data_IF_455344723109
#
_entry.id   IF_455344723109
#
_cell.length_a   1.000
_cell.length_b   1.000
_cell.length_c   1.000
_cell.angle_alpha   90.00
_cell.angle_beta   90.00
_cell.angle_gamma   90.00
#
_symmetry.space_group_name_H-M   'P 1'
#
loop_
_entity.id
_entity.type
_entity.pdbx_description
1 polymer ?
#
# COMPACT_ATOMS: atom_id res chain seq x y z
N UNK A 1 40.07 -7.94 -24.26
CA UNK A 1 40.40 -7.29 -22.97
C UNK A 1 41.26 -7.80 -21.92
N UNK A 2 42.24 -8.12 -21.67
CA UNK A 2 43.24 -8.56 -20.77
C UNK A 2 42.29 -7.94 -19.27
N UNK A 3 42.00 -9.03 -18.84
CA UNK A 3 42.04 -8.69 -17.06
C UNK A 3 43.19 -8.30 -16.67
N UNK A 4 43.05 -7.15 -16.04
CA UNK A 4 44.38 -7.10 -15.16
C UNK A 4 44.27 -7.88 -14.22
N UNK A 5 45.08 -8.28 -13.38
CA UNK A 5 45.29 -9.45 -12.38
C UNK A 5 44.85 -8.29 -11.08
N UNK A 6 44.24 -8.93 -10.37
CA UNK A 6 43.62 -8.16 -9.05
C UNK A 6 44.10 -9.36 -7.74
N UNK A 7 44.44 -8.21 -7.16
CA UNK A 7 44.90 -9.22 -5.67
C UNK A 7 44.14 -9.24 -5.18
N UNK A 8 44.50 -10.33 -3.70
CA UNK A 8 43.43 -10.45 -2.86
C UNK A 8 42.96 -9.33 -1.87
N UNK A 9 43.99 -8.44 -1.68
CA UNK A 9 43.79 -6.71 -1.00
C UNK A 9 42.82 -6.01 -1.73
N UNK A 10 42.75 -5.93 -3.14
CA UNK A 10 41.97 -5.18 -3.86
C UNK A 10 40.42 -6.33 -3.71
N UNK A 11 40.15 -6.80 -3.69
CA UNK A 11 39.13 -7.41 -3.39
C UNK A 11 38.61 -7.61 -2.05
N UNK A 12 39.45 -7.05 -1.41
CA UNK A 12 38.97 -6.82 0.45
C UNK A 12 39.10 -6.06 0.60
N UNK A 13 39.14 -4.64 -0.30
CA UNK A 13 39.41 -3.25 0.18
C UNK A 13 37.82 -2.69 -0.64
N UNK A 14 37.15 -1.83 0.36
CA UNK A 14 35.31 -1.44 0.18
C UNK A 14 35.68 -0.37 -1.79
N UNK A 15 34.42 -0.65 -2.03
CA UNK A 15 34.66 0.08 -3.19
C UNK A 15 34.50 1.52 -2.81
N UNK A 16 34.74 2.29 -3.73
CA UNK A 16 34.67 3.92 -2.89
C UNK A 16 33.47 4.39 -3.19
N UNK A 17 33.34 3.88 -4.36
CA UNK A 17 31.27 4.62 -4.27
C UNK A 17 30.31 4.33 -3.35
N UNK A 18 30.53 2.71 -3.17
CA UNK A 18 29.99 2.27 -1.58
C UNK A 18 29.76 2.96 -0.51
N UNK A 19 30.83 3.58 -0.02
CA UNK A 19 31.37 4.45 1.11
C UNK A 19 30.55 5.72 0.84
N UNK A 20 30.34 6.15 -0.38
CA UNK A 20 29.32 7.86 -0.57
C UNK A 20 28.19 7.70 -0.07
N UNK A 21 27.51 6.58 0.59
CA UNK A 21 26.15 6.73 0.30
C UNK A 21 25.68 6.97 2.09
N UNK A 22 24.85 7.84 2.49
CA UNK A 22 24.60 8.28 3.62
C UNK A 22 23.46 7.78 4.41
N UNK A 23 22.84 8.27 5.62
CA UNK A 23 21.58 8.18 5.81
C UNK A 23 20.67 9.64 5.42
N UNK A 24 21.60 10.65 4.68
CA UNK A 24 21.19 11.75 4.26
C UNK A 24 21.23 11.87 2.67
N UNK A 25 21.24 10.52 2.24
CA UNK A 25 21.61 9.98 0.73
C UNK A 25 23.04 10.02 0.13
N UNK A 26 23.06 10.39 -1.10
CA UNK A 26 24.62 10.62 -1.21
C UNK A 26 25.12 11.72 -0.88
N UNK A 27 26.26 11.43 -0.86
CA UNK A 27 27.63 12.49 -0.40
C UNK A 27 28.48 12.59 -1.10
N UNK A 28 28.68 13.63 -1.85
CA UNK A 28 29.68 13.97 -3.01
C UNK A 28 31.37 14.61 -2.33
N UNK A 29 31.13 15.13 -0.96
CA UNK A 29 31.99 15.84 0.01
C UNK A 29 32.91 14.59 1.10
N UNK A 30 31.82 14.17 1.17
CA UNK A 30 31.71 12.58 2.75
C UNK A 30 31.95 11.62 2.17
N UNK A 31 32.65 10.94 3.28
CA UNK A 31 32.66 9.56 2.92
C UNK A 31 32.62 8.89 4.11
N UNK A 32 31.64 7.52 4.59
CA UNK A 32 31.71 7.36 5.40
C UNK A 32 32.91 6.07 5.76
N UNK A 33 33.40 5.49 7.23
CA UNK A 33 34.48 4.36 7.04
C UNK A 33 33.51 3.12 6.61
N UNK A 34 34.60 2.15 6.23
CA UNK A 34 33.83 1.26 5.99
C UNK A 34 32.99 0.40 6.63
N UNK A 35 33.66 0.16 8.18
CA UNK A 35 32.90 -0.31 9.47
C UNK A 35 31.20 0.71 9.48
N UNK A 36 31.28 2.04 9.69
CA UNK A 36 30.21 2.35 9.20
C UNK A 36 29.21 2.18 8.33
N UNK A 37 29.83 2.36 6.83
CA UNK A 37 29.00 1.99 5.55
C UNK A 37 28.04 0.79 5.88
N UNK A 38 29.39 -0.57 6.53
CA UNK A 38 28.57 -1.64 6.56
C UNK A 38 27.39 -1.75 7.66
N UNK A 39 27.07 -1.08 8.86
CA UNK A 39 26.32 -0.97 9.59
C UNK A 39 25.32 0.32 9.27
N UNK A 40 25.12 1.02 7.95
CA UNK A 40 24.46 1.44 7.81
C UNK A 40 23.48 0.67 6.37
N UNK A 41 24.39 -0.02 5.77
CA UNK A 41 23.54 -1.34 4.87
C UNK A 41 22.78 -2.14 6.02
N UNK A 42 23.31 -2.82 6.44
CA UNK A 42 22.99 -4.07 7.95
C UNK A 42 21.60 -3.23 8.18
N UNK A 43 21.55 -1.51 8.53
CA UNK A 43 20.35 -0.97 9.78
C UNK A 43 19.12 -0.91 8.20
N UNK A 44 19.49 -0.75 6.85
CA UNK A 44 18.46 -0.58 5.92
C UNK A 44 17.82 -1.93 5.42
N UNK A 45 18.45 -3.13 6.01
CA UNK A 45 17.83 -4.42 5.89
C UNK A 45 17.54 -5.19 7.25
N UNK A 46 17.75 -4.67 8.21
CA UNK A 46 17.28 -4.58 9.57
C UNK A 46 15.89 -5.15 10.16
N UNK A 47 14.28 -4.52 9.21
CA UNK A 47 13.53 -4.78 9.08
C UNK A 47 12.81 -5.89 7.97
N UNK A 48 13.69 -6.66 7.27
CA UNK A 48 13.23 -7.31 6.20
C UNK A 48 13.80 -8.69 6.19
N UNK A 49 12.80 -8.85 7.12
CA UNK A 49 12.79 -10.78 7.96
C UNK A 49 11.63 -11.83 7.34
N UNK A 50 11.37 -12.57 6.83
CA UNK A 50 10.57 -13.41 5.79
C UNK A 50 9.85 -14.19 7.30
N UNK A 51 8.36 -14.14 7.11
CA UNK A 51 7.64 -14.84 8.02
C UNK A 51 8.15 -16.62 8.22
N UNK A 52 7.88 -17.41 8.78
CA UNK A 52 8.34 -18.32 9.10
C UNK A 52 8.04 -19.74 8.35
N UNK A 53 6.74 -19.42 7.50
CA UNK A 53 5.74 -20.23 7.08
C UNK A 53 6.22 -20.37 4.87
N UNK A 54 7.26 -19.79 5.08
CA UNK A 54 7.80 -18.63 3.40
C UNK A 54 8.84 -20.00 3.24
N UNK A 55 8.36 -20.46 2.14
CA UNK A 55 8.70 -22.00 1.73
C UNK A 55 10.52 -21.54 1.28
N UNK A 56 11.12 -22.94 1.69
CA UNK A 56 12.17 -22.82 2.18
C UNK A 56 13.25 -22.07 0.53
N UNK A 57 12.80 -22.71 -0.40
CA UNK A 57 13.61 -21.83 -1.54
C UNK A 57 13.40 -20.54 -2.03
N UNK A 58 12.30 -19.55 -1.95
CA UNK A 58 12.30 -18.50 -1.75
C UNK A 58 13.31 -17.45 -0.61
N UNK A 59 13.41 -18.67 0.68
CA UNK A 59 13.72 -18.11 1.74
C UNK A 59 15.25 -18.00 1.41
N UNK A 60 16.04 -19.18 0.92
CA UNK A 60 17.46 -19.81 0.92
C UNK A 60 17.88 -18.23 -0.10
N UNK A 61 16.70 -17.76 -1.48
CA UNK A 61 16.92 -16.87 -2.32
C UNK A 61 17.17 -15.63 -1.81
N UNK A 62 16.03 -15.36 -0.85
CA UNK A 62 15.88 -14.06 -0.39
C UNK A 62 17.49 -13.72 0.48
N UNK A 63 17.81 -14.87 1.33
CA UNK A 63 18.58 -14.29 2.14
C UNK A 63 20.24 -14.50 1.57
N UNK A 64 20.05 -15.32 -0.05
CA UNK A 64 21.35 -14.67 -0.87
C UNK A 64 21.32 -13.89 -1.54
N UNK A 65 20.13 -12.68 -1.59
CA UNK A 65 19.98 -11.59 -1.85
C UNK A 65 20.46 -10.20 -0.93
N UNK A 66 19.95 -10.29 0.05
CA UNK A 66 20.40 -9.87 1.47
C UNK A 66 22.13 -9.94 1.77
N UNK A 67 23.11 -11.01 1.37
CA UNK A 67 24.40 -11.21 1.20
C UNK A 67 24.83 -10.51 0.77
N UNK A 68 24.42 -10.56 -0.89
CA UNK A 68 25.03 -9.69 -2.15
C UNK A 68 25.00 -8.32 -2.01
N UNK A 69 23.68 -7.67 -1.75
CA UNK A 69 23.29 -6.14 -1.28
C UNK A 69 24.92 -6.08 -0.40
N UNK A 70 25.26 -6.91 0.54
CA UNK A 70 26.13 -6.28 1.57
C UNK A 70 27.45 -6.87 1.16
N UNK A 71 27.53 -7.40 0.35
CA UNK A 71 28.93 -7.47 -0.45
C UNK A 71 28.99 -6.41 -1.26
N UNK A 72 27.73 -5.96 -1.75
CA UNK A 72 27.73 -4.19 -3.04
C UNK A 72 29.01 -3.54 -2.00
N UNK A 73 29.15 -3.55 -0.74
CA UNK A 73 30.29 -2.94 -0.12
C UNK A 73 31.85 -3.01 -0.68
N UNK A 74 31.97 -3.91 -1.15
CA UNK A 74 33.26 -4.35 -1.58
C UNK A 74 33.12 -4.62 -3.10
N UNK A 75 32.38 -4.87 -3.57
CA UNK A 75 32.28 -5.12 -5.42
C UNK A 75 30.57 -4.04 -5.72
N UNK A 76 30.96 -3.16 -5.84
CA UNK A 76 29.15 -2.11 -6.39
C UNK A 76 28.56 -2.97 -7.32
N UNK A 77 28.30 -3.26 -8.58
CA UNK A 77 27.81 -4.08 -9.19
C UNK A 77 26.96 -5.08 -8.47
N UNK A 78 27.41 -5.71 -7.79
CA UNK A 78 26.73 -6.57 -6.62
C UNK A 78 25.27 -6.04 -6.14
N UNK A 79 25.28 -5.16 -5.65
CA UNK A 79 23.82 -4.47 -5.73
C UNK A 79 23.00 -4.45 -6.63
N UNK A 80 23.25 -4.15 -8.02
CA UNK A 80 22.53 -4.29 -9.51
C UNK A 80 22.18 -5.64 -9.12
N UNK A 81 23.20 -6.41 -9.10
CA UNK A 81 22.65 -8.31 -9.31
C UNK A 81 21.58 -8.69 -7.93
N UNK A 82 21.46 -8.10 -6.81
CA UNK A 82 20.64 -7.89 -5.62
C UNK A 82 19.56 -7.40 -6.03
N UNK A 83 19.11 -6.10 -6.79
CA UNK A 83 18.43 -5.77 -7.40
C UNK A 83 17.87 -6.60 -8.72
N UNK A 84 18.16 -7.19 -9.39
CA UNK A 84 17.81 -8.07 -10.64
C UNK A 84 17.42 -9.27 -10.01
N UNK A 85 18.24 -9.91 -9.29
CA UNK A 85 17.47 -10.99 -8.61
C UNK A 85 16.53 -10.85 -7.40
N UNK A 86 16.23 -9.80 -6.63
CA UNK A 86 14.82 -9.35 -6.38
C UNK A 86 13.66 -9.92 -7.51
N UNK A 87 13.67 -9.63 -8.35
CA UNK A 87 12.48 -9.34 -9.44
C UNK A 87 12.95 -11.22 -9.54
N UNK A 88 13.38 -11.78 -9.88
CA UNK A 88 13.77 -13.23 -10.28
C UNK A 88 12.99 -13.93 -8.91
N UNK A 89 13.52 -13.57 -7.99
CA UNK A 89 13.13 -14.07 -6.48
C UNK A 89 11.33 -13.50 -5.91
N UNK A 90 10.91 -12.82 -6.99
CA UNK A 90 9.68 -12.38 -6.66
C UNK A 90 8.34 -13.73 -7.49
N UNK A 91 9.53 -13.76 -8.61
CA UNK A 91 8.93 -14.29 -9.42
C UNK A 91 8.58 -15.90 -8.74
N UNK A 92 9.86 -16.46 -8.45
CA UNK A 92 9.69 -17.84 -7.98
C UNK A 92 8.72 -17.99 -6.50
N UNK A 93 8.71 -16.47 -5.50
CA UNK A 93 7.52 -16.77 -4.57
C UNK A 93 6.24 -17.24 -5.36
N UNK A 94 6.20 -16.05 -6.23
CA UNK A 94 4.89 -16.59 -6.90
C UNK A 94 4.09 -17.43 -7.26
N UNK A 95 5.58 -18.42 -7.95
CA UNK A 95 5.63 -19.67 -8.51
C UNK A 95 4.92 -20.75 -6.99
N UNK A 96 5.49 -20.82 -6.13
CA UNK A 96 5.65 -21.64 -4.83
C UNK A 96 4.37 -21.18 -4.20
N UNK A 97 3.92 -19.95 -4.31
CA UNK A 97 2.59 -19.80 -3.47
C UNK A 97 1.58 -20.07 -4.68
N UNK A 98 1.28 -19.97 -6.03
CA UNK A 98 0.58 -20.35 -6.74
C UNK A 98 0.50 -22.44 -6.51
N UNK A 99 1.45 -22.50 -6.67
CA UNK A 99 1.21 -24.32 -6.40
C UNK A 99 0.89 -24.70 -5.30
N UNK A 100 1.15 -24.10 -3.68
CA UNK A 100 0.62 -24.47 -2.83
C UNK A 100 -1.63 -24.19 -2.84
N UNK A 101 -1.65 -22.85 -3.53
CA UNK A 101 -2.82 -22.77 -4.18
C UNK A 101 -3.67 -24.22 -4.93
N UNK A 102 -2.88 -24.55 -5.79
CA UNK A 102 -3.01 -25.31 -6.54
C UNK A 102 -3.24 -26.42 -6.14
N UNK A 103 -2.26 -27.01 -5.16
CA UNK A 103 -2.40 -28.19 -4.43
C UNK A 103 -3.38 -28.38 -3.75
N UNK A 104 -4.00 -27.72 -3.03
CA UNK A 104 -5.39 -27.72 -2.28
C UNK A 104 -6.58 -27.55 -2.55
N UNK A 105 -6.48 -27.12 -4.34
CA UNK A 105 -7.31 -27.48 -5.02
C UNK A 105 -7.23 -27.37 -6.68
N UNK A 106 -7.34 -28.43 -7.69
CA UNK A 106 -6.61 -28.23 -8.81
C UNK A 106 -7.45 -27.03 -9.61
N UNK A 107 -6.30 -26.17 -9.22
CA UNK A 107 -7.07 -25.10 -10.62
C UNK A 107 -7.40 -25.44 -11.99
N UNK A 108 -8.62 -24.73 -12.10
CA UNK A 108 -9.15 -24.78 -13.73
C UNK A 108 -8.72 -23.23 -14.42
N UNK A 109 -8.41 -23.94 -15.88
CA UNK A 109 -8.31 -22.94 -16.64
C UNK A 109 -9.46 -22.58 -17.57
N UNK A 110 -9.84 -21.61 -17.66
CA UNK A 110 -10.90 -20.96 -18.62
C UNK A 110 -10.57 -20.48 -20.03
N UNK A 111 -11.23 -20.94 -21.02
CA UNK A 111 -11.02 -20.26 -22.27
C UNK A 111 -11.81 -19.15 -22.36
N UNK A 112 -11.16 -17.41 -22.87
CA UNK A 112 -11.95 -16.23 -22.80
C UNK A 112 -13.02 -16.72 -23.86
N UNK A 113 -12.90 -16.86 -24.68
CA UNK A 113 -13.98 -16.98 -25.77
C UNK A 113 -15.14 -18.15 -25.94
N UNK A 114 -14.66 -19.36 -25.50
CA UNK A 114 -15.35 -20.49 -25.39
C UNK A 114 -16.48 -20.47 -24.39
N UNK A 115 -15.36 -20.49 -23.64
CA UNK A 115 -16.09 -21.05 -21.80
C UNK A 115 -15.95 -22.11 -21.83
N UNK A 116 -15.06 -22.78 -22.18
CA UNK A 116 -14.01 -24.16 -22.03
C UNK A 116 -13.46 -23.83 -20.99
N UNK A 117 -13.86 -24.57 -20.19
CA UNK A 117 -13.25 -24.78 -18.65
C UNK A 117 -12.47 -26.17 -18.92
N UNK A 118 -11.19 -26.25 -18.41
CA UNK A 118 -10.55 -27.69 -18.07
C UNK A 118 -9.64 -27.92 -17.01
N UNK A 119 -9.67 -29.10 -16.24
CA UNK A 119 -8.42 -28.88 -15.46
C UNK A 119 -6.85 -28.56 -15.51
N UNK A 120 -5.95 -27.43 -14.64
CA UNK A 120 -4.72 -27.36 -14.80
C UNK A 120 -4.12 -28.73 -14.41
N UNK A 121 -3.68 -29.69 -14.67
CA UNK A 121 -2.75 -30.88 -14.30
C UNK A 121 -1.76 -30.41 -14.27
N UNK A 122 -0.59 -30.57 -12.93
CA UNK A 122 0.16 -30.09 -13.07
C UNK A 122 0.92 -30.72 -11.75
N UNK A 123 1.93 -30.85 -11.58
CA UNK A 123 2.46 -31.89 -10.17
C UNK A 123 3.79 -30.83 -9.45
N UNK A 124 4.35 -29.83 -10.76
CA UNK A 124 5.06 -28.85 -10.37
C UNK A 124 4.90 -27.60 -11.43
N UNK A 125 5.75 -26.74 -11.48
CA UNK A 125 5.54 -25.10 -12.21
C UNK A 125 6.49 -25.72 -13.66
N UNK A 126 7.28 -26.54 -13.75
CA UNK A 126 7.64 -26.83 -15.08
C UNK A 126 6.56 -27.28 -15.96
N UNK A 127 5.51 -28.27 -15.39
CA UNK A 127 4.23 -28.82 -15.84
C UNK A 127 3.37 -27.69 -16.62
N UNK A 128 3.26 -26.74 -15.50
CA UNK A 128 2.35 -25.55 -15.53
C UNK A 128 2.93 -24.80 -17.18
N UNK A 129 4.29 -24.73 -17.18
CA UNK A 129 5.20 -23.81 -17.97
C UNK A 129 5.08 -24.67 -19.25
N UNK A 130 5.20 -26.02 -19.52
CA UNK A 130 4.80 -26.58 -20.72
C UNK A 130 3.42 -26.70 -21.07
N UNK A 131 2.83 -26.92 -19.92
CA UNK A 131 1.05 -27.03 -20.87
C UNK A 131 1.19 -25.13 -21.37
N UNK A 132 1.22 -24.06 -20.73
CA UNK A 132 1.25 -22.84 -21.34
C UNK A 132 1.98 -21.89 -22.56
N UNK A 133 3.28 -22.74 -22.19
CA UNK A 133 4.57 -22.28 -23.28
C UNK A 133 4.39 -23.14 -24.82
N UNK A 134 4.09 -24.48 -24.70
CA UNK A 134 4.67 -25.60 -25.61
C UNK A 134 3.93 -26.31 -25.72
N UNK A 135 2.40 -26.08 -24.93
CA UNK A 135 1.49 -27.40 -25.14
C UNK A 135 -0.26 -26.94 -25.25
N UNK A 136 -1.36 -27.45 -24.88
CA UNK A 136 -2.21 -27.31 -25.42
C UNK A 136 -3.02 -26.49 -25.28
N UNK A 137 -2.64 -25.62 -24.31
CA UNK A 137 -3.14 -24.02 -24.25
C UNK A 137 -1.94 -22.98 -24.46
N UNK A 138 -1.13 -23.10 -25.47
CA UNK A 138 -0.71 -22.07 -26.04
C UNK A 138 -1.09 -20.73 -26.90
N UNK A 139 -2.05 -21.49 -27.57
CA UNK A 139 -2.46 -20.62 -28.58
C UNK A 139 -4.01 -19.81 -28.03
N UNK A 140 -4.47 -19.87 -26.67
CA UNK A 140 -5.91 -19.57 -26.53
C UNK A 140 -5.67 -18.32 -25.25
N UNK A 141 -6.08 -17.88 -25.22
CA UNK A 141 -6.59 -16.77 -24.09
C UNK A 141 -7.32 -17.31 -23.05
N UNK A 142 -6.62 -18.08 -21.88
CA UNK A 142 -6.58 -18.90 -20.73
C UNK A 142 -6.16 -17.38 -19.59
N UNK A 143 -7.98 -17.99 -18.96
CA UNK A 143 -7.35 -17.72 -17.59
C UNK A 143 -7.64 -18.54 -16.88
N UNK A 144 -6.95 -18.50 -15.30
CA UNK A 144 -7.17 -19.58 -14.17
C UNK A 144 -8.87 -19.03 -13.38
N UNK A 145 -9.49 -19.88 -12.98
CA UNK A 145 -10.56 -19.29 -12.37
C UNK A 145 -10.42 -19.79 -10.81
N UNK A 146 -10.83 -18.27 -10.49
CA UNK A 146 -11.12 -18.26 -8.95
C UNK A 146 -12.26 -17.95 -7.79
N UNK A 147 -12.89 -17.63 -6.67
CA UNK A 147 -13.87 -17.51 -6.60
C UNK A 147 -14.50 -16.08 -6.59
N UNK A 148 -13.73 -15.01 -6.85
CA UNK A 148 -13.88 -13.66 -7.28
C UNK A 148 -14.06 -14.10 -8.75
N UNK A 149 -13.84 -14.67 -9.44
CA UNK A 149 -13.93 -14.66 -11.09
C UNK A 149 -12.73 -15.30 -11.98
N UNK A 150 -12.72 -14.96 -13.36
CA UNK A 150 -11.72 -15.36 -14.25
C UNK A 150 -10.37 -14.45 -14.31
N UNK A 151 -9.69 -14.79 -14.04
CA UNK A 151 -8.33 -13.80 -14.11
C UNK A 151 -7.41 -14.33 -15.55
N UNK A 152 -6.72 -13.53 -16.42
CA UNK A 152 -6.04 -13.88 -17.47
C UNK A 152 -4.22 -14.36 -17.22
N UNK A 153 -4.18 -15.36 -17.75
CA UNK A 153 -3.20 -16.60 -17.06
C UNK A 153 -2.41 -17.12 -17.75
N UNK A 154 -1.06 -16.12 -17.99
CA UNK A 154 0.12 -17.02 -18.51
C UNK A 154 1.23 -17.43 -18.12
N UNK A 155 1.03 -17.64 -17.02
CA UNK A 155 2.33 -18.33 -15.81
C UNK A 155 3.05 -17.33 -15.98
N UNK A 156 3.08 -16.29 -16.31
CA UNK A 156 4.32 -15.23 -16.15
C UNK A 156 4.21 -13.98 -14.62
N UNK A 157 5.12 -13.06 -14.15
CA UNK A 157 4.87 -12.58 -13.06
C UNK A 157 3.49 -11.42 -13.54
N UNK A 158 3.37 -10.63 -14.21
CA UNK A 158 1.92 -9.57 -14.27
C UNK A 158 0.50 -10.91 -14.10
N UNK A 159 0.82 -11.86 -14.98
CA UNK A 159 -0.28 -12.77 -14.48
C UNK A 159 -0.87 -13.48 -13.65
N UNK A 160 0.86 -13.55 -12.31
CA UNK A 160 0.77 -14.31 -10.89
C UNK A 160 0.28 -13.17 -10.33
N UNK A 161 0.80 -11.61 -10.05
CA UNK A 161 0.11 -10.55 -9.53
C UNK A 161 -1.35 -10.48 -9.61
N UNK A 162 -1.78 -10.31 -10.77
CA UNK A 162 -3.17 -10.47 -10.94
C UNK A 162 -3.98 -11.78 -10.51
N UNK A 163 -3.49 -12.67 -10.59
CA UNK A 163 -3.89 -14.28 -9.82
C UNK A 163 -4.14 -13.80 -8.16
N UNK A 164 -2.75 -14.19 -7.60
CA UNK A 164 -2.59 -13.09 -6.17
C UNK A 164 -3.88 -12.21 -5.58
N UNK A 165 -4.14 -10.86 -6.46
CA UNK A 165 -5.17 -10.16 -6.32
C UNK A 165 -6.30 -10.56 -6.18
N UNK A 166 -6.90 -11.09 -7.33
CA UNK A 166 -8.25 -11.49 -7.41
C UNK A 166 -8.25 -12.68 -6.13
N UNK A 167 -6.98 -13.56 -5.75
CA UNK A 167 -7.55 -14.44 -4.56
C UNK A 167 -6.94 -13.85 -3.14
N UNK A 168 -7.43 -12.30 -3.40
CA UNK A 168 -7.19 -11.74 -2.07
C UNK A 168 -5.62 -11.99 -1.39
N UNK A 169 -4.79 -12.29 -1.98
CA UNK A 169 -3.14 -12.67 -1.11
C UNK A 169 -2.72 -10.78 -1.17
N UNK A 170 -2.97 -10.19 -2.35
CA UNK A 170 -2.16 -9.08 -2.19
C UNK A 170 -3.36 -8.22 -2.12
N UNK A 171 -3.20 -7.46 -0.98
CA UNK A 171 -4.49 -6.27 -0.52
C UNK A 171 -3.15 -4.61 -1.22
N UNK A 172 -4.69 -3.90 -1.30
CA UNK A 172 -4.45 -2.21 -1.43
C UNK A 172 -4.31 -1.82 -2.75
N UNK A 173 -4.91 -1.06 -3.05
CA UNK A 173 -4.69 -0.11 -4.26
C UNK A 173 -3.68 0.76 -4.78
N UNK A 174 -3.11 1.15 -3.58
CA UNK A 174 -2.19 1.63 -4.38
C UNK A 174 -0.41 1.16 -4.73
N UNK A 175 -0.56 -0.18 -4.12
CA UNK A 175 0.74 -1.08 -4.92
C UNK A 175 0.37 -2.11 -5.93
N UNK A 176 -1.29 -1.55 -6.59
CA UNK A 176 -1.53 -2.66 -7.74
C UNK A 176 -0.77 -1.48 -8.35
N UNK A 177 -0.16 0.08 -8.63
CA UNK A 177 0.76 1.38 -9.34
C UNK A 177 1.97 0.53 -9.69
N UNK A 178 2.53 -0.44 -8.14
CA UNK A 178 3.97 -1.05 -8.69
C UNK A 178 3.92 -2.36 -8.92
N UNK A 179 2.75 -2.79 -9.51
CA UNK A 179 3.05 -4.45 -10.29
C UNK A 179 3.31 -3.99 -11.61
N UNK A 180 2.98 -3.13 -12.33
CA UNK A 180 3.33 -2.87 -13.87
C UNK A 180 5.21 -2.87 -13.62
N UNK A 181 5.34 -2.21 -12.78
CA UNK A 181 6.83 -1.86 -12.36
C UNK A 181 7.61 -3.44 -11.95
N UNK A 182 7.06 -3.71 -11.49
CA UNK A 182 8.03 -5.10 -10.40
C UNK A 182 7.23 -6.27 -11.86
N UNK A 183 6.51 -6.26 -12.76
CA UNK A 183 6.40 -7.36 -14.23
C UNK A 183 8.28 -6.53 -15.19
N UNK A 184 8.20 -4.83 -15.14
CA UNK A 184 9.03 -4.53 -16.29
C UNK A 184 10.93 -4.89 -15.54
N UNK A 185 10.64 -4.69 -14.58
CA UNK A 185 12.06 -5.43 -13.55
C UNK A 185 12.29 -6.74 -14.17
N UNK A 186 11.16 -7.55 -14.01
CA UNK A 186 11.33 -9.20 -14.67
C UNK A 186 11.73 -9.41 -15.39
N UNK A 187 11.25 -8.19 -16.51
CA UNK A 187 11.47 -8.44 -18.07
C UNK A 187 12.95 -8.11 -18.37
N UNK A 188 13.28 -6.91 -17.35
CA UNK A 188 14.86 -6.24 -17.71
C UNK A 188 15.97 -7.53 -17.49
N UNK A 189 15.68 -7.81 -15.91
CA UNK A 189 16.48 -8.81 -14.91
C UNK A 189 16.55 -9.99 -16.16
N UNK A 190 15.71 -10.15 -17.18
CA UNK A 190 15.85 -11.47 -18.13
C UNK A 190 16.68 -10.83 -19.42
N UNK A 191 16.64 -9.94 -19.39
CA UNK A 191 17.85 -9.08 -21.00
C UNK A 191 18.79 -8.66 -20.32
N UNK A 192 19.97 -9.19 -21.08
CA UNK A 192 21.01 -8.58 -20.40
C UNK A 192 21.20 -7.39 -21.45
N UNK A 193 21.37 -6.30 -20.38
CA UNK A 193 21.57 -4.72 -20.67
C UNK A 193 22.50 -4.94 -19.59
N UNK A 194 23.56 -4.04 -19.80
CA UNK A 194 24.63 -3.28 -18.80
C UNK A 194 23.30 -1.83 -18.06
N UNK A 195 23.46 -2.33 -16.83
CA UNK A 195 22.53 -0.60 -16.14
C UNK A 195 23.49 -1.13 -14.74
N UNK A 196 23.03 0.15 -14.05
CA UNK A 196 23.80 0.38 -12.66
C UNK A 196 23.08 1.01 -11.22
N UNK A 197 22.38 0.42 -10.02
CA UNK A 197 21.45 0.76 -9.37
C UNK A 197 22.03 1.46 -8.46
N UNK A 198 21.67 2.33 -7.21
CA UNK A 198 22.07 2.58 -6.17
C UNK A 198 22.03 1.28 -4.81
N UNK A 199 22.62 1.79 -4.19
CA UNK A 199 22.78 0.56 -2.96
C UNK A 199 21.09 0.84 -2.39
N UNK A 200 20.60 2.22 -2.32
CA UNK A 200 19.48 2.92 -1.69
C UNK A 200 18.22 1.59 -2.72
N UNK A 201 17.98 2.20 -3.52
CA UNK A 201 17.69 1.20 -4.78
C UNK A 201 17.77 -0.55 -4.52
N UNK A 202 18.97 -0.86 -4.01
CA UNK A 202 18.74 -2.17 -3.93
C UNK A 202 18.64 -2.45 -2.49
N UNK A 203 18.60 -2.24 -1.34
CA UNK A 203 17.92 -1.66 -0.07
C UNK A 203 16.49 -1.63 -0.59
N UNK A 204 15.72 -0.84 -1.30
CA UNK A 204 14.66 -0.16 -1.44
C UNK A 204 13.93 -1.53 -2.34
N UNK A 205 14.46 -2.25 -3.05
CA UNK A 205 14.32 -3.24 -3.55
C UNK A 205 13.73 -4.72 -3.12
N UNK A 206 14.61 -4.85 -1.67
CA UNK A 206 14.74 -5.79 -1.03
C UNK A 206 13.54 -5.58 -0.19
N UNK A 207 13.42 -4.66 0.41
CA UNK A 207 12.43 -4.14 1.34
C UNK A 207 10.79 -4.48 0.70
N UNK A 208 10.69 -4.29 -0.62
CA UNK A 208 9.43 -4.18 -1.29
C UNK A 208 9.51 -5.74 -1.42
N UNK A 209 10.54 -6.74 -1.77
CA UNK A 209 10.30 -7.81 -2.13
C UNK A 209 10.21 -8.72 -0.55
N UNK A 210 10.32 -8.16 0.40
CA UNK A 210 10.27 -8.66 1.59
C UNK A 210 8.54 -8.90 2.22
N UNK A 211 8.04 -7.24 2.20
CA UNK A 211 6.57 -7.28 2.40
C UNK A 211 5.54 -8.03 1.70
N UNK A 212 6.29 -8.11 -0.34
CA UNK A 212 5.43 -8.93 -0.96
C UNK A 212 5.60 -10.55 -0.54
N UNK A 213 6.42 -10.89 -0.50
CA UNK A 213 6.62 -12.51 -0.30
C UNK A 213 5.65 -12.97 1.55
N UNK A 214 5.78 -11.40 2.21
CA UNK A 214 5.42 -11.92 4.28
C UNK A 214 3.89 -12.01 3.34
N UNK A 215 3.49 -10.90 2.92
CA UNK A 215 2.15 -10.65 1.90
C UNK A 215 1.45 -12.07 1.12
N UNK A 216 2.13 -12.67 0.58
CA UNK A 216 1.99 -13.48 -0.20
C UNK A 216 1.36 -15.08 1.08
N UNK A 217 2.13 -15.15 1.59
CA UNK A 217 2.24 -16.24 2.68
C UNK A 217 1.29 -15.33 3.98
N UNK A 218 0.18 -14.36 4.05
CA UNK A 218 -0.76 -13.91 4.79
C UNK A 218 0.08 -13.19 6.16
N UNK A 219 1.08 -12.23 6.10
CA UNK A 219 1.79 -11.56 7.08
C UNK A 219 1.89 -10.53 6.68
N UNK A 220 0.90 -9.37 7.14
CA UNK A 220 1.53 -8.06 6.70
C UNK A 220 2.47 -7.35 7.40
N UNK A 221 3.35 -6.78 6.61
CA UNK A 221 4.60 -6.23 7.62
C UNK A 221 4.60 -4.96 8.73
N UNK A 222 4.91 -4.83 9.70
CA UNK A 222 4.52 -3.55 10.57
C UNK A 222 5.68 -2.53 9.92
N UNK A 223 5.07 -1.10 9.88
CA UNK A 223 5.42 0.09 9.01
C UNK A 223 5.99 -0.24 7.76
N UNK A 224 5.79 -1.52 7.39
CA UNK A 224 5.82 -1.64 5.58
C UNK A 224 5.11 -0.77 4.72
N UNK A 225 5.70 -0.25 3.70
CA UNK A 225 5.18 0.50 2.63
C UNK A 225 4.01 0.27 1.86
N UNK A 226 4.30 -0.75 1.19
CA UNK A 226 3.45 -1.66 0.07
C UNK A 226 2.27 -2.46 0.58
N UNK A 227 2.89 -3.40 1.90
CA UNK A 227 1.71 -3.66 2.55
C UNK A 227 1.70 -3.87 4.19
N UNK A 228 1.76 -2.12 4.42
CA UNK A 228 1.62 -2.06 5.88
C UNK A 228 0.68 -3.00 6.89
N UNK A 229 1.32 -3.14 7.76
CA UNK A 229 0.19 -4.07 8.67
C UNK A 229 -0.83 -2.81 9.42
N UNK A 230 -1.90 -3.37 10.49
CA UNK A 230 -2.53 -3.27 11.03
C UNK A 230 -1.78 -1.78 12.03
N UNK A 231 -2.47 -0.59 11.81
CA UNK A 231 -2.05 0.61 12.49
C UNK A 231 -2.72 0.97 13.96
N UNK A 232 -1.60 0.82 14.85
CA UNK A 232 -2.24 1.13 15.91
C UNK A 232 -2.87 2.84 16.47
N UNK A 233 -4.21 3.07 16.56
CA UNK A 233 -4.97 3.89 16.93
C UNK A 233 -5.01 4.37 18.51
N UNK A 234 -4.90 5.64 19.35
CA UNK A 234 -5.25 5.90 20.49
C UNK A 234 -5.88 7.30 20.17
N UNK A 235 -6.11 6.90 21.11
CA UNK A 235 -7.16 8.97 21.96
C UNK A 235 -6.57 9.85 21.89
N UNK A 236 -7.10 10.51 20.57
CA UNK A 236 -6.35 11.92 20.54
C UNK A 236 -7.34 12.98 20.68
N UNK A 237 -6.93 13.98 21.14
CA UNK A 237 -7.55 15.39 21.70
C UNK A 237 -7.15 16.47 20.76
N UNK A 238 -7.95 16.62 19.70
CA UNK A 238 -7.78 18.02 18.77
C UNK A 238 -8.72 18.97 19.41
N UNK A 239 -8.12 19.84 20.02
CA UNK A 239 -8.72 20.93 20.77
C UNK A 239 -8.25 22.91 19.74
N UNK A 240 -9.07 23.73 19.70
CA UNK A 240 -8.93 24.94 19.21
C UNK A 240 -10.26 25.90 19.78
N UNK A 241 -9.58 26.96 19.68
CA UNK A 241 -10.24 28.11 20.35
C UNK A 241 -10.99 28.50 19.68
N UNK A 242 -12.37 29.51 20.44
CA UNK A 242 -13.70 29.44 19.66
C UNK A 242 -13.46 30.57 18.61
N UNK A 243 -12.04 31.18 18.37
CA UNK A 243 -11.91 32.54 17.84
C UNK A 243 -11.85 32.07 16.38
N UNK A 244 -11.68 33.47 15.30
CA UNK A 244 -11.74 32.59 14.06
C UNK A 244 -10.34 33.09 13.15
N UNK A 245 -9.39 32.75 14.02
CA UNK A 245 -7.83 32.48 13.99
C UNK A 245 -7.33 31.77 15.41
N UNK A 246 -8.29 30.73 15.26
CA UNK A 246 -7.99 29.77 16.31
C UNK A 246 -6.24 29.12 16.01
N UNK A 247 -5.84 28.95 16.70
CA UNK A 247 -4.22 27.74 16.75
C UNK A 247 -4.97 26.48 17.15
N UNK A 248 -4.76 25.50 16.17
CA UNK A 248 -5.25 23.86 16.91
C UNK A 248 -4.15 23.19 17.64
N UNK A 249 -4.19 22.49 18.28
CA UNK A 249 -3.31 21.80 19.25
C UNK A 249 -4.03 20.17 18.98
N UNK A 250 -3.20 19.40 18.76
CA UNK A 250 -3.21 17.90 18.63
C UNK A 250 -2.66 17.42 20.37
N UNK A 251 -3.05 16.77 20.83
CA UNK A 251 -2.83 15.89 22.18
C UNK A 251 -3.03 14.87 22.60
N UNK A 252 -2.16 14.00 22.88
CA UNK A 252 -2.38 12.55 23.17
C UNK A 252 -3.21 12.41 25.00
N UNK A 253 -3.76 11.77 24.85
CA UNK A 253 -4.57 11.18 26.35
C UNK A 253 -3.09 11.84 27.41
N UNK A 254 -2.17 11.49 27.45
CA UNK A 254 -1.63 11.96 28.73
C UNK A 254 -1.27 13.85 28.53
N UNK A 255 -1.17 13.97 27.38
CA UNK A 255 -0.40 15.68 26.88
C UNK A 255 -1.88 16.67 27.47
N UNK A 256 -3.00 16.21 27.07
CA UNK A 256 -4.19 16.59 27.70
C UNK A 256 -4.39 16.63 28.57
N UNK A 257 -4.51 15.81 29.91
CA UNK A 257 -4.55 15.91 31.21
C UNK A 257 -3.66 16.42 31.93
N UNK A 258 -2.50 17.24 31.48
CA UNK A 258 -1.68 18.01 31.91
C UNK A 258 -1.44 19.61 30.77
N UNK A 259 -2.76 19.69 30.31
CA UNK A 259 -2.89 21.00 29.73
C UNK A 259 -3.00 22.16 30.50
N UNK A 260 -2.05 22.99 29.82
CA UNK A 260 -2.24 24.64 30.61
C UNK A 260 -3.44 25.01 30.35
N UNK A 261 -4.50 26.01 31.27
CA UNK A 261 -5.60 26.58 30.59
C UNK A 261 -6.54 25.90 29.66
N UNK A 262 -7.17 24.75 30.02
CA UNK A 262 -8.13 24.38 29.72
C UNK A 262 -9.22 25.33 28.87
N UNK A 263 -9.51 26.31 29.99
CA UNK A 263 -11.33 26.81 30.03
C UNK A 263 -11.55 27.67 28.99
N UNK A 264 -10.18 27.80 27.95
CA UNK A 264 -10.46 28.44 26.43
C UNK A 264 -10.35 27.41 24.99
N UNK A 265 -10.91 26.39 25.40
CA UNK A 265 -10.26 25.70 24.17
C UNK A 265 -12.09 24.93 24.10
N UNK A 266 -11.92 24.47 23.01
CA UNK A 266 -13.65 23.70 22.55
C UNK A 266 -12.39 22.36 22.40
N UNK A 267 -12.52 20.98 22.04
CA UNK A 267 -12.06 19.91 21.96
C UNK A 267 -13.02 18.63 21.41
N UNK A 268 -12.82 18.31 20.73
CA UNK A 268 -12.93 16.90 20.36
C UNK A 268 -11.98 15.40 20.37
N UNK A 269 -12.34 14.91 21.46
CA UNK A 269 -11.56 12.99 21.45
C UNK A 269 -12.12 12.08 20.17
N UNK A 270 -11.17 11.94 19.56
CA UNK A 270 -11.29 10.93 18.35
C UNK A 270 -9.94 9.77 19.22
N UNK A 271 -10.50 8.41 17.81
CA UNK A 271 -9.50 7.49 17.96
C UNK A 271 -8.61 7.31 16.80
N UNK A 272 -7.47 7.86 16.37
CA UNK A 272 -6.48 8.26 15.24
C UNK A 272 -5.54 7.57 15.42
N UNK A 273 -4.91 7.06 14.36
CA UNK A 273 -3.08 7.17 14.45
C UNK A 273 -2.57 8.15 15.05
N UNK A 274 -1.26 8.27 15.95
CA UNK A 274 -0.34 9.16 16.18
C UNK A 274 0.57 9.74 14.82
N UNK A 275 0.17 10.90 15.02
CA UNK A 275 0.96 11.89 14.18
C UNK A 275 0.32 11.79 12.41
N UNK A 276 -0.45 11.71 12.44
CA UNK A 276 -1.55 11.59 11.09
C UNK A 276 -1.70 13.37 10.68
N UNK A 277 -1.03 13.75 10.07
CA UNK A 277 -1.08 15.03 9.96
C UNK A 277 -2.56 15.56 9.33
N UNK A 278 -3.44 14.63 8.67
CA UNK A 278 -4.82 14.95 8.79
C UNK A 278 -5.45 14.95 9.75
N UNK A 279 -5.25 15.13 10.49
CA UNK A 279 -5.87 15.63 11.90
C UNK A 279 -5.98 17.31 11.92
N UNK A 280 -5.17 17.87 11.59
CA UNK A 280 -5.13 19.59 11.68
C UNK A 280 -6.31 19.77 10.40
N UNK A 281 -7.16 18.78 9.52
CA UNK A 281 -7.97 19.27 8.79
C UNK A 281 -9.54 18.33 9.71
N UNK A 282 -9.25 17.70 10.70
CA UNK A 282 -10.47 16.96 11.43
C UNK A 282 -11.73 17.26 10.75
N UNK A 283 -12.88 16.35 10.48
CA UNK A 283 -14.53 16.80 10.02
C UNK A 283 -14.96 15.55 10.00
N UNK A 284 -15.90 15.16 11.18
CA UNK A 284 -16.72 13.84 11.48
C UNK A 284 -17.78 13.42 10.41
N UNK A 285 -17.65 14.26 9.26
CA UNK A 285 -18.27 14.06 7.83
C UNK A 285 -18.02 13.70 6.72
N UNK A 286 -16.29 13.92 6.96
CA UNK A 286 -15.98 13.67 5.40
C UNK A 286 -14.69 12.91 6.08
N UNK A 287 -13.97 11.85 5.65
CA UNK A 287 -12.77 11.37 5.47
C UNK A 287 -11.62 12.42 4.75
N UNK A 288 -11.01 13.37 5.91
CA UNK A 288 -10.06 13.98 5.72
C UNK A 288 -8.98 13.97 6.38
N UNK A 289 -8.49 12.74 7.43
CA UNK A 289 -7.40 12.10 7.57
C UNK A 289 -7.00 10.93 6.71
N UNK A 290 -5.27 10.76 6.86
CA UNK A 290 -4.73 9.91 6.32
C UNK A 290 -5.30 8.51 6.60
N UNK A 291 -5.66 8.51 7.81
CA UNK A 291 -5.95 7.10 8.59
C UNK A 291 -7.46 6.77 9.04
N UNK A 292 -7.82 5.83 9.45
CA UNK A 292 -9.51 5.79 9.64
C UNK A 292 -9.36 6.11 11.20
N UNK A 293 -10.52 7.56 11.44
CA UNK A 293 -10.19 8.17 12.62
C UNK A 293 -11.69 8.47 12.82
N UNK A 294 -12.18 7.65 14.31
CA UNK A 294 -13.09 7.85 15.11
C UNK A 294 -13.99 8.84 15.69
N UNK A 295 -14.81 9.45 15.84
CA UNK A 295 -14.88 10.60 16.96
C UNK A 295 -15.68 9.68 17.84
N UNK A 296 -14.79 10.05 19.32
CA UNK A 296 -15.53 9.38 20.71
C UNK A 296 -16.67 10.15 21.24
N UNK A 297 -16.24 11.94 21.19
CA UNK A 297 -16.69 12.32 22.05
C UNK A 297 -16.39 13.95 21.30
N UNK A 298 -17.33 15.35 21.81
CA UNK A 298 -17.43 16.67 21.48
C UNK A 298 -18.28 16.92 20.63
N UNK A 299 -18.14 17.98 20.59
CA UNK A 299 -17.26 18.86 20.69
C UNK A 299 -17.65 19.59 22.34
N UNK A 300 -16.75 20.06 22.59
CA UNK A 300 -17.09 20.63 24.45
C UNK A 300 -15.77 20.79 24.74
N UNK A 301 -15.85 21.44 25.86
CA UNK A 301 -14.85 22.09 26.90
C UNK A 301 -13.82 21.09 27.25
N UNK A 302 -12.31 21.50 27.27
CA UNK A 302 -11.05 20.42 27.50
C UNK A 302 -11.78 19.47 28.91
N UNK A 303 -12.06 20.15 29.62
CA UNK A 303 -12.36 19.84 31.38
C UNK A 303 -13.08 18.86 31.35
N UNK A 304 -14.39 18.84 30.21
CA UNK A 304 -15.43 18.29 30.76
C UNK A 304 -14.41 16.80 29.37
N UNK A 305 -14.21 17.04 28.59
CA UNK A 305 -13.57 15.66 27.43
C UNK A 305 -12.11 14.72 28.79
N UNK A 306 -11.63 15.33 29.69
CA UNK A 306 -10.80 14.89 30.67
C UNK A 306 -11.76 14.01 31.23
N UNK A 307 -13.12 14.60 31.83
CA UNK A 307 -13.87 14.02 32.60
C UNK A 307 -14.70 12.80 31.89
N UNK A 308 -14.73 13.07 30.62
CA UNK A 308 -15.59 11.65 30.04
C UNK A 308 -13.83 10.63 29.83
N UNK A 309 -12.86 10.54 29.36
CA UNK A 309 -11.93 9.87 29.34
C UNK A 309 -11.81 9.17 30.48
N UNK A 310 -11.61 9.95 32.20
CA UNK A 310 -12.13 9.42 33.20
C UNK A 310 -12.61 8.55 33.26
N UNK A 311 -14.17 8.73 33.19
CA UNK A 311 -15.43 8.12 33.39
C UNK A 311 -15.78 6.70 32.19
N UNK A 312 -14.89 6.70 31.00
CA UNK A 312 -14.91 5.78 30.03
C UNK A 312 -14.22 5.29 29.73
N UNK A 313 -13.25 5.21 29.80
CA UNK A 313 -11.90 4.64 29.22
C UNK A 313 -11.51 4.13 28.55
N UNK A 314 -11.97 4.62 26.74
CA UNK A 314 -11.63 4.48 26.19
C UNK A 314 -10.25 4.00 25.73
N UNK A 315 -10.42 2.43 24.93
CA UNK A 315 -9.28 1.49 24.70
C UNK A 315 -8.85 2.17 23.09
N UNK A 316 -7.61 2.08 22.88
CA UNK A 316 -6.71 1.64 21.81
C UNK A 316 -7.63 0.38 20.38
N UNK A 317 -7.08 0.64 19.85
CA UNK A 317 -7.48 -0.18 18.74
C UNK A 317 -6.39 -0.31 17.80
N UNK A 318 -6.70 -1.05 16.41
CA UNK A 318 -5.88 -1.32 15.60
C UNK A 318 -6.95 -1.04 14.51
N UNK A 319 -5.82 -0.45 13.11
CA UNK A 319 -6.89 -0.78 12.00
C UNK A 319 -6.38 -0.98 10.76
N UNK A 320 -7.13 -1.28 9.68
CA UNK A 320 -6.48 -1.77 8.61
C UNK A 320 -6.44 -0.77 7.84
N UNK A 321 -5.59 -0.01 6.92
CA UNK A 321 -5.66 1.10 6.11
C UNK A 321 -5.49 0.77 4.91
N UNK A 322 -5.76 -0.58 3.81
CA UNK A 322 -5.42 -0.91 2.74
C UNK A 322 -7.25 -1.53 2.22
N UNK A 323 -7.65 -1.41 0.80
CA UNK A 323 -8.85 -1.51 0.78
C UNK A 323 -9.86 -1.00 1.00
N UNK A 324 -10.13 0.10 1.58
CA UNK A 324 -10.92 0.94 2.68
C UNK A 324 -11.90 1.57 1.28
N UNK A 325 -12.98 1.59 1.97
CA UNK A 325 -14.25 2.03 1.26
C UNK A 325 -14.77 3.03 1.68
N UNK A 326 -14.46 4.08 0.61
CA UNK A 326 -15.34 5.74 0.65
C UNK A 326 -16.47 5.93 -0.55
N UNK A 327 -17.21 6.79 0.27
CA UNK A 327 -18.54 6.96 -0.60
C UNK A 327 -18.55 8.42 -1.32
N UNK A 328 -18.88 8.80 -2.46
CA UNK A 328 -18.30 10.32 -3.45
C UNK A 328 -19.95 10.36 -3.22
N UNK A 329 -20.28 11.86 -3.82
CA UNK A 329 -21.44 12.53 -4.55
C UNK A 329 -21.02 13.56 -5.50
N UNK A 330 -21.63 12.99 -6.57
CA UNK A 330 -21.79 13.88 -7.65
C UNK A 330 -23.15 14.32 -8.11
N UNK A 331 -22.57 15.25 -8.26
CA UNK A 331 -23.85 17.06 -8.31
C UNK A 331 -23.59 17.99 -8.86
N UNK A 332 -24.48 18.63 -9.14
CA UNK A 332 -24.40 19.86 -10.53
C UNK A 332 -23.47 20.84 -10.08
N UNK A 333 -23.14 20.94 -8.39
CA UNK A 333 -21.95 22.11 -8.10
C UNK A 333 -20.82 21.45 -8.02
N UNK A 334 -20.46 20.26 -8.33
CA UNK A 334 -19.18 19.22 -8.07
C UNK A 334 -18.95 17.83 -7.61
N UNK A 335 -17.74 17.73 -7.22
CA UNK A 335 -18.07 15.73 -6.53
C UNK A 335 -17.85 16.75 -4.90
N UNK A 336 -18.38 15.97 -3.86
CA UNK A 336 -18.43 15.93 -2.79
C UNK A 336 -17.18 15.02 -2.50
N UNK A 337 -16.11 15.91 -1.26
CA UNK A 337 -15.23 15.05 -0.59
C UNK A 337 -15.67 13.68 -0.49
N UNK A 338 -14.78 12.72 -0.17
CA UNK A 338 -15.26 11.58 0.50
C UNK A 338 -16.06 11.51 1.52
N UNK A 339 -16.97 11.17 2.10
CA UNK A 339 -17.72 11.35 3.46
C UNK A 339 -17.47 9.75 4.36
N UNK A 340 -17.61 10.27 5.51
CA UNK A 340 -17.31 9.25 6.36
C UNK A 340 -18.55 8.16 6.24
N UNK A 341 -18.39 7.04 6.38
CA UNK A 341 -19.62 5.68 5.87
C UNK A 341 -20.74 6.43 6.89
N UNK A 342 -20.45 6.32 8.50
CA UNK A 342 -21.82 7.22 9.19
C UNK A 342 -22.46 8.34 9.07
N UNK A 343 -21.40 9.33 8.32
CA UNK A 343 -22.46 10.49 7.73
C UNK A 343 -23.22 10.38 6.77
N UNK A 344 -22.85 9.23 5.75
CA UNK A 344 -23.71 8.60 4.49
C UNK A 344 -24.89 8.25 5.37
N UNK A 345 -24.92 7.47 6.06
CA UNK A 345 -26.13 6.95 7.01
C UNK A 345 -26.86 8.38 7.58
N UNK A 346 -26.38 9.54 7.82
CA UNK A 346 -27.05 10.61 8.18
C UNK A 346 -27.65 11.88 7.31
N UNK A 347 -27.36 11.84 5.59
CA UNK A 347 -27.90 12.28 4.84
C UNK A 347 -29.54 12.50 4.61
N UNK A 348 -29.82 13.81 4.73
CA UNK A 348 -31.22 13.86 4.39
C UNK A 348 -31.79 13.45 3.02
N UNK A 349 -32.98 13.49 3.22
CA UNK A 349 -33.92 13.04 1.63
C UNK A 349 -33.61 14.11 0.89
N UNK A 350 -33.41 15.75 0.91
CA UNK A 350 -32.80 16.49 -0.24
C UNK A 350 -31.59 16.13 -0.30
N UNK A 351 -30.47 15.57 0.06
CA UNK A 351 -29.27 15.87 -0.34
C UNK A 351 -28.69 14.13 -0.55
N UNK A 352 -30.18 13.45 -0.80
CA UNK A 352 -29.35 11.66 -1.58
C UNK A 352 -29.81 11.81 -2.92
N UNK A 353 -29.95 13.21 -3.15
CA UNK A 353 -30.09 13.54 -5.14
C UNK A 353 -28.65 13.31 -5.79
N UNK A 354 -28.62 13.01 -7.06
CA UNK A 354 -27.09 13.03 -7.22
C UNK A 354 -26.63 11.47 -7.81
N UNK A 355 -25.72 11.39 -8.35
CA UNK A 355 -24.83 10.27 -8.45
C UNK A 355 -23.33 9.79 -7.31
N UNK A 356 -24.42 8.78 -7.07
CA UNK A 356 -23.10 8.30 -5.50
C UNK A 356 -22.61 7.49 -6.24
N UNK A 357 -20.91 7.44 -5.52
CA UNK A 357 -19.83 6.43 -6.21
C UNK A 357 -19.26 5.83 -4.39
N UNK A 358 -19.00 4.27 -4.86
CA UNK A 358 -18.36 3.77 -4.00
C UNK A 358 -17.37 3.12 -4.49
N UNK A 359 -16.10 4.03 -3.75
CA UNK A 359 -14.23 3.73 -4.32
C UNK A 359 -13.82 2.98 -3.37
N UNK A 360 -13.29 1.67 -3.98
CA UNK A 360 -12.53 1.21 -3.20
C UNK A 360 -10.60 2.37 -3.39
N UNK A 361 -10.13 1.79 -2.41
CA UNK A 361 -9.08 3.03 -2.51
C UNK A 361 -8.28 3.08 -0.79
N UNK A 362 -6.53 2.86 -0.66
CA UNK A 362 -5.94 3.05 0.30
C UNK A 362 -5.96 4.40 1.11
N UNK A 363 -6.71 5.72 0.08
CA UNK A 363 -6.51 7.08 0.79
C UNK A 363 -7.78 7.63 0.58
N UNK A 364 -7.90 8.37 1.19
CA UNK A 364 -9.33 9.39 0.78
C UNK A 364 -9.37 10.28 -0.36
N UNK A 365 -8.04 11.06 -0.31
CA UNK A 365 -7.12 11.63 -1.66
C UNK A 365 -7.53 10.73 -3.01
N UNK A 366 -7.17 9.32 -2.86
CA UNK A 366 -7.01 8.88 -4.38
C UNK A 366 -8.60 8.61 -5.05
N UNK A 367 -9.73 8.26 -3.72
CA UNK A 367 -11.03 8.24 -3.91
C UNK A 367 -11.51 9.41 -4.71
N UNK A 368 -11.39 10.57 -3.86
CA UNK A 368 -11.80 11.76 -4.64
C UNK A 368 -11.05 12.37 -5.88
N UNK A 369 -9.79 12.19 -6.11
CA UNK A 369 -9.15 11.80 -7.42
C UNK A 369 -9.84 11.05 -8.32
N UNK A 370 -10.26 9.81 -8.33
CA UNK A 370 -10.96 9.05 -9.16
C UNK A 370 -12.29 9.60 -9.30
N UNK A 371 -13.14 9.83 -8.43
CA UNK A 371 -14.58 10.21 -8.77
C UNK A 371 -14.51 11.71 -9.69
N UNK A 372 -13.68 12.81 -8.79
CA UNK A 372 -13.33 13.92 -10.05
C UNK A 372 -13.44 13.76 -11.76
N UNK A 373 -12.34 12.61 -11.73
CA UNK A 373 -11.80 11.93 -13.09
C UNK A 373 -12.94 11.37 -13.78
N UNK A 374 -13.80 10.18 -12.72
CA UNK A 374 -14.61 9.69 -13.21
C UNK A 374 -16.13 10.81 -14.12
N UNK A 375 -16.39 11.71 -13.08
CA UNK A 375 -17.32 12.85 -13.52
C UNK A 375 -17.13 13.81 -14.74
N UNK A 376 -15.76 13.87 -15.36
CA UNK A 376 -15.47 14.33 -16.33
C UNK A 376 -15.05 13.89 -17.55
N UNK A 377 -15.38 12.13 -17.44
CA UNK A 377 -15.15 11.26 -18.26
C UNK A 377 -13.67 11.05 -18.64
N UNK A 378 -12.82 11.66 -17.90
CA UNK A 378 -11.30 11.21 -17.68
C UNK A 378 -10.64 9.95 -17.27
N UNK A 379 -10.19 8.78 -18.28
CA UNK A 379 -9.72 7.88 -17.30
C UNK A 379 -8.40 8.03 -16.69
N UNK A 380 -8.40 7.75 -14.85
CA UNK A 380 -7.51 7.95 -14.08
C UNK A 380 -6.09 7.35 -14.63
N UNK A 381 -5.41 7.94 -14.43
CA UNK A 381 -3.52 7.83 -15.25
C UNK A 381 -3.40 7.83 -16.55
N UNK A 382 -4.18 8.64 -17.23
CA UNK A 382 -4.30 9.31 -18.42
C UNK A 382 -2.60 10.31 -18.11
N UNK A 383 -2.20 10.48 -17.12
CA UNK A 383 -0.79 10.67 -17.71
C UNK A 383 0.26 10.33 -18.53
N UNK A 384 -0.15 10.10 -19.68
CA UNK A 384 1.19 9.85 -20.62
C UNK A 384 2.32 10.71 -20.83
N UNK A 385 2.92 10.34 -19.74
CA UNK A 385 4.36 11.57 -19.74
C UNK A 385 5.20 10.17 -19.58
N UNK A 386 6.01 10.44 -20.90
CA UNK A 386 7.22 9.37 -20.82
C UNK A 386 8.18 9.95 -19.60
N UNK A 387 7.75 8.98 -18.39
CA UNK A 387 8.94 8.73 -17.44
C UNK A 387 9.72 7.96 -17.38
N UNK A 388 11.07 8.30 -18.02
CA UNK A 388 11.98 7.01 -18.25
C UNK A 388 11.73 6.51 -19.34
N UNK A 389 10.95 7.04 -20.34
CA UNK A 389 11.04 6.04 -21.99
C UNK A 389 10.54 5.01 -21.99
N UNK A 390 8.97 4.31 -20.81
CA UNK A 390 8.45 2.86 -20.82
C UNK A 390 7.32 3.92 -20.33
N UNK A 391 6.30 3.10 -20.99
CA UNK A 391 4.99 3.66 -21.28
C UNK A 391 4.22 3.04 -20.12
N UNK A 392 4.69 3.07 -18.91
CA UNK A 392 3.82 2.28 -17.87
C UNK A 392 2.77 2.72 -17.95
N UNK A 393 1.65 1.83 -18.16
CA UNK A 393 -0.08 2.16 -17.95
C UNK A 393 0.01 2.30 -16.44
N UNK A 394 0.00 3.72 -15.77
CA UNK A 394 -0.51 3.74 -14.75
C UNK A 394 -1.80 3.46 -14.56
N UNK A 395 -2.10 2.41 -13.46
CA UNK A 395 -3.52 2.27 -13.04
C UNK A 395 -3.72 2.71 -12.27
N UNK A 396 -5.18 3.40 -12.13
CA UNK A 396 -5.68 3.88 -11.24
C UNK A 396 -5.25 3.54 -9.70
N UNK A 397 -4.95 3.90 -8.28
CA UNK A 397 -4.85 3.61 -7.56
C UNK A 397 -6.32 3.37 -6.51
N UNK A 398 -7.28 3.43 -7.81
CA UNK A 398 -8.79 2.98 -7.01
C UNK A 398 -9.47 2.05 -8.18
N UNK A 399 -10.54 1.58 -7.17
CA UNK A 399 -11.21 1.02 -7.91
C UNK A 399 -12.52 1.03 -7.86
N UNK A 400 -13.73 1.46 -9.04
CA UNK A 400 -15.01 1.95 -9.06
C UNK A 400 -15.69 0.98 -8.58
N UNK A 401 -16.09 0.59 -6.86
CA UNK A 401 -17.21 -0.30 -6.91
C UNK A 401 -18.43 -0.18 -6.68
N UNK A 402 -18.86 0.77 -7.33
CA UNK A 402 -20.53 1.04 -7.92
C UNK A 402 -20.56 2.64 -8.30
N UNK A 403 -21.39 2.79 -8.97
CA UNK A 403 -22.31 4.37 -9.36
C UNK A 403 -23.57 3.99 -9.34
N UNK A 404 -24.02 5.07 -8.77
CA UNK A 404 -25.68 5.28 -9.11
C UNK A 404 -26.39 5.64 -8.07
N UNK A 405 -27.47 5.46 -7.92
CA UNK A 405 -28.36 6.08 -6.75
C UNK A 405 -28.08 5.82 -5.30
N UNK A 406 -28.27 6.64 -4.66
CA UNK A 406 -28.65 6.77 -2.88
C UNK A 406 -28.83 4.94 -2.69
N UNK A 407 -29.98 5.39 -2.84
CA UNK A 407 -30.68 3.48 -2.53
C UNK A 407 -30.09 2.41 -3.01
N UNK A 408 -29.05 2.28 -3.83
CA UNK A 408 -28.32 1.04 -3.52
C UNK A 408 -26.81 1.09 -3.01
N UNK A 409 -26.80 2.15 -2.31
CA UNK A 409 -25.67 2.07 -1.45
C UNK A 409 -24.84 1.16 -0.69
N UNK A 410 -26.44 1.25 0.26
CA UNK A 410 -26.16 0.49 1.59
C UNK A 410 -26.14 -1.23 0.89
N UNK A 411 -26.50 -1.94 -0.09
CA UNK A 411 -26.75 -3.30 -0.45
C UNK A 411 -25.24 -3.59 -0.78
N UNK A 412 -23.87 -2.39 -1.32
CA UNK A 412 -23.01 -2.31 -1.94
C UNK A 412 -22.01 -2.33 -0.63
N UNK A 413 -22.90 -1.67 0.11
CA UNK A 413 -21.27 -1.59 1.33
C UNK A 413 -21.44 -2.44 2.48
N UNK A 414 -22.87 -3.39 2.01
CA UNK A 414 -22.42 -4.71 3.20
C UNK A 414 -21.92 -5.91 2.11
N UNK A 415 -22.26 -5.50 1.14
CA UNK A 415 -21.61 -6.73 0.51
C UNK A 415 -20.10 -6.71 0.39
N UNK A 416 -19.82 -5.69 0.66
CA UNK A 416 -18.33 -4.95 0.86
C UNK A 416 -17.67 -5.26 1.68
N UNK A 417 -18.35 -5.88 3.00
CA UNK A 417 -18.16 -6.09 4.63
C UNK A 417 -18.20 -4.65 5.28
N UNK A 418 -18.91 -3.59 4.93
CA UNK A 418 -19.03 -2.51 5.71
C UNK A 418 -20.30 -3.15 6.87
N UNK A 419 -20.31 -2.83 7.74
CA UNK A 419 -21.42 -2.91 9.14
C UNK A 419 -21.21 -1.53 9.21
N UNK A 420 -22.20 -0.89 9.65
CA UNK A 420 -22.50 0.32 10.30
C UNK A 420 -22.87 0.41 11.30
N UNK A 421 -21.69 0.71 12.16
CA UNK A 421 -20.65 1.07 13.21
C UNK A 421 -21.92 1.80 14.67
N UNK A 422 -23.25 2.65 14.33
CA UNK A 422 -24.37 3.28 14.81
C UNK A 422 -24.40 3.95 14.77
N UNK A 423 -25.26 5.03 15.38
CA UNK A 423 -25.96 6.44 15.03
C UNK A 423 -25.21 7.25 14.22
N UNK A 424 -25.67 8.75 13.38
CA UNK A 424 -24.72 8.86 12.93
C UNK A 424 -24.18 10.05 13.60
N UNK A 425 -23.42 10.21 13.48
CA UNK A 425 -22.30 11.13 13.66
C UNK A 425 -22.68 12.79 13.91
N UNK A 426 -22.83 13.40 15.30
CA UNK A 426 -22.73 14.88 15.10
C UNK A 426 -21.75 15.89 14.19
N UNK A 427 -22.14 16.13 13.33
CA UNK A 427 -21.17 17.57 12.83
C UNK A 427 -20.15 18.07 13.37
N UNK A 428 -19.23 17.61 13.30
CA UNK A 428 -17.94 18.65 13.77
C UNK A 428 -16.78 18.91 12.63
N UNK A 429 -16.50 20.33 12.53
CA UNK A 429 -15.29 20.61 11.58
C UNK A 429 -14.25 21.45 12.26
N UNK A 430 -13.58 21.01 12.74
CA UNK A 430 -12.29 21.52 13.43
C UNK A 430 -12.00 23.10 12.32
N UNK A 431 -11.50 24.11 12.69
CA UNK A 431 -11.70 25.02 11.84
C UNK A 431 -10.45 25.26 11.00
N UNK A 432 -10.67 25.36 9.39
CA UNK A 432 -9.39 25.38 8.67
C UNK A 432 -8.51 26.53 8.99
N UNK A 433 -7.21 25.98 9.26
CA UNK A 433 -6.37 26.73 8.99
C UNK A 433 -6.19 27.70 8.06
N UNK A 434 -6.79 28.93 8.38
CA UNK A 434 -6.32 29.99 7.14
C UNK A 434 -5.00 29.78 6.48
N UNK A 435 -4.93 30.28 5.48
CA UNK A 435 -3.12 30.36 4.68
C UNK A 435 -2.45 30.95 5.66
N UNK A 436 -1.39 29.65 6.31
CA UNK A 436 0.06 30.74 6.49
C UNK A 436 0.31 31.43 6.27
N UNK A 437 0.62 32.99 6.15
CA UNK A 437 0.68 34.31 5.76
C UNK A 437 2.73 33.97 5.35
#
# INVERSE_FOLDING_TARGET
MRMDALTLDDLRSPDPRSLRFTSRGLSLDSALSPESALEYHRHLLSSCDLNDQVADATRKAFERIRQLHLRGLFFYDAYTVAYDLCALTLELALRERFMTWHDAEPAVLEHARTQKRVPLVAKKWDDIDASLRKGAHRKGPWGVVTQAGTVPFTGNVKTLLGWARQTGLLPGQRSRAVDGLLHQDRIRAGHISYHLVTPVDSARSIRDLSEIINQLWGSSTPGGRLFPGPLEREVMAIAWTDRALGSITIATRDQLENWEDPDALLCVLVLAVRFDEGLWNYDSWYERTDYPTRLLWGPGPVQDAIEWIRGHSPIADSVDTVDRLFVTRHHSQGVDRPLNLNAVAAISSTDQTGTWTVVRADHPADAFAHALHSRDGVGCGAWSGDVYGATAEFQCAAEEVYIGGYAGLESVLIANGYAPPGPPPVRVQVPELGPTR
#
